data_IF_499242443090
#
_entry.id   IF_499242443090
#
_cell.length_a   1.000
_cell.length_b   1.000
_cell.length_c   1.000
_cell.angle_alpha   90.00
_cell.angle_beta   90.00
_cell.angle_gamma   90.00
#
_symmetry.space_group_name_H-M   'P 1'
#
loop_
_entity.id
_entity.type
_entity.pdbx_description
1 polymer ?
#
# COMPACT_ATOMS: atom_id res chain seq x y z
N UNK A 1 41.30 -21.57 -15.64
CA UNK A 1 40.83 -20.25 -15.04
C UNK A 1 39.78 -19.66 -15.51
N UNK A 2 39.02 -20.11 -17.03
CA UNK A 2 37.42 -19.28 -17.34
C UNK A 2 36.43 -19.43 -16.91
N UNK A 3 36.42 -20.76 -16.05
CA UNK A 3 35.14 -21.34 -14.89
C UNK A 3 35.27 -20.88 -13.58
N UNK A 4 36.58 -20.31 -12.93
CA UNK A 4 36.49 -19.15 -11.89
C UNK A 4 36.20 -18.52 -12.08
N UNK A 5 35.75 -17.26 -12.77
CA UNK A 5 35.35 -15.98 -13.23
C UNK A 5 33.75 -16.27 -13.12
N UNK A 6 33.30 -17.50 -13.63
CA UNK A 6 31.58 -17.86 -14.03
C UNK A 6 31.18 -17.96 -12.66
N UNK A 7 31.64 -19.18 -11.89
CA UNK A 7 31.39 -19.51 -10.52
C UNK A 7 31.44 -18.14 -9.27
N UNK A 8 32.38 -17.18 -9.59
CA UNK A 8 32.29 -15.71 -8.59
C UNK A 8 31.32 -15.21 -8.70
N UNK A 9 30.92 -14.68 -10.18
CA UNK A 9 29.71 -13.95 -10.63
C UNK A 9 28.56 -14.63 -10.44
N UNK A 10 28.09 -15.81 -10.43
CA UNK A 10 26.74 -16.67 -9.92
C UNK A 10 27.18 -16.62 -8.41
N UNK A 11 28.03 -16.51 -7.16
CA UNK A 11 28.12 -16.03 -6.08
C UNK A 11 27.45 -14.65 -5.64
N UNK A 12 28.39 -14.07 -6.17
CA UNK A 12 27.87 -12.51 -6.00
C UNK A 12 26.40 -12.17 -6.60
N UNK A 13 26.22 -12.64 -7.68
CA UNK A 13 24.30 -12.57 -7.86
C UNK A 13 23.37 -12.81 -6.67
N UNK A 14 23.61 -14.15 -6.63
CA UNK A 14 22.81 -14.61 -5.07
C UNK A 14 23.04 -14.08 -3.79
N UNK A 15 23.79 -13.26 -3.12
CA UNK A 15 24.30 -11.90 -2.48
C UNK A 15 23.15 -10.84 -2.11
N UNK A 16 23.16 -10.80 -3.77
CA UNK A 16 22.54 -9.37 -4.05
C UNK A 16 21.17 -9.42 -3.79
N UNK A 17 20.81 -10.74 -3.92
CA UNK A 17 18.87 -10.59 -3.59
C UNK A 17 18.66 -10.58 -2.67
N UNK A 18 19.26 -11.39 -1.51
CA UNK A 18 18.96 -11.21 0.04
C UNK A 18 19.34 -10.59 0.83
N UNK A 19 20.07 -9.26 0.32
CA UNK A 19 20.73 -8.20 1.25
C UNK A 19 19.33 -7.25 1.21
N UNK A 20 18.19 -7.73 0.87
CA UNK A 20 17.19 -6.53 0.73
C UNK A 20 15.86 -7.26 1.49
N UNK A 21 16.60 -8.19 2.70
CA UNK A 21 15.78 -8.18 3.82
C UNK A 21 15.72 -7.32 4.48
N UNK A 22 14.34 -6.47 3.90
CA UNK A 22 13.99 -5.32 5.04
C UNK A 22 13.17 -5.66 6.51
N UNK A 23 14.25 -5.68 7.19
CA UNK A 23 13.42 -6.18 8.88
C UNK A 23 12.74 -5.00 9.40
N UNK A 24 11.59 -5.23 8.81
CA UNK A 24 10.67 -3.89 9.45
C UNK A 24 10.41 -4.15 11.01
N UNK A 25 11.51 -4.27 11.95
CA UNK A 25 10.52 -3.87 13.19
C UNK A 25 9.32 -2.87 13.71
N UNK A 26 8.39 -3.39 13.28
CA UNK A 26 7.32 -2.67 13.90
C UNK A 26 7.46 -2.77 15.65
N UNK A 27 7.82 -1.54 15.40
CA UNK A 27 7.22 -0.70 17.12
C UNK A 27 5.67 -1.28 17.80
N UNK A 28 6.13 -2.22 18.56
CA UNK A 28 4.62 -2.56 19.05
C UNK A 28 4.69 -1.65 19.89
N UNK A 29 3.96 -0.48 20.34
CA UNK A 29 3.64 0.18 21.49
C UNK A 29 1.96 -0.04 21.75
N UNK A 30 2.24 -0.57 22.99
CA UNK A 30 0.34 -1.27 23.68
C UNK A 30 0.26 0.02 24.29
N UNK A 31 -0.56 0.91 23.80
CA UNK A 31 -1.50 1.38 24.62
C UNK A 31 -3.20 0.77 24.22
N UNK A 32 -3.68 0.47 25.15
CA UNK A 32 -5.01 0.19 25.67
C UNK A 32 -5.97 1.53 25.31
N UNK A 33 -6.66 1.76 24.42
CA UNK A 33 -7.64 2.42 24.90
C UNK A 33 -9.11 2.06 24.10
N UNK A 34 -9.69 1.08 24.72
CA UNK A 34 -10.97 0.94 24.46
C UNK A 34 -11.94 2.75 24.14
N UNK A 35 -12.10 2.92 22.81
CA UNK A 35 -13.46 3.75 22.46
C UNK A 35 -14.08 3.65 21.40
N UNK A 36 -15.40 3.55 21.96
CA UNK A 36 -16.63 3.36 21.48
C UNK A 36 -16.84 3.83 19.93
N UNK A 37 -16.84 2.66 19.07
CA UNK A 37 -17.36 2.03 17.62
C UNK A 37 -17.96 3.59 17.11
N UNK A 38 -17.29 4.14 16.57
CA UNK A 38 -18.18 5.84 15.55
C UNK A 38 -17.96 4.78 14.03
N UNK A 39 -19.36 5.45 13.76
CA UNK A 39 -19.48 5.33 12.28
C UNK A 39 -18.17 5.55 11.29
N UNK A 40 -18.11 4.07 10.47
CA UNK A 40 -16.75 3.73 9.99
C UNK A 40 -15.96 4.97 9.63
N UNK A 41 -15.01 5.21 10.37
CA UNK A 41 -14.05 6.73 9.38
C UNK A 41 -13.37 6.01 8.27
N UNK A 42 -12.99 4.77 7.97
CA UNK A 42 -12.48 4.62 7.45
C UNK A 42 -12.97 4.01 6.08
N UNK A 43 -14.52 3.48 6.30
CA UNK A 43 -15.64 3.77 4.92
C UNK A 43 -15.83 4.91 4.66
N UNK A 44 -15.64 6.07 5.63
CA UNK A 44 -15.86 7.46 4.96
C UNK A 44 -14.66 7.85 4.63
N UNK A 45 -13.83 7.62 4.60
CA UNK A 45 -12.01 7.77 3.74
C UNK A 45 -12.06 7.01 2.57
N UNK A 46 -12.44 5.91 2.49
CA UNK A 46 -12.35 5.15 1.31
C UNK A 46 -13.64 5.62 0.17
N UNK A 47 -15.02 6.13 0.81
CA UNK A 47 -15.89 6.91 -0.54
C UNK A 47 -15.40 7.81 -0.84
N UNK A 48 -14.61 8.84 0.16
CA UNK A 48 -14.30 9.97 -0.24
C UNK A 48 -13.09 9.81 -1.08
N UNK A 49 -12.32 9.02 -1.36
CA UNK A 49 -11.17 8.64 -2.28
C UNK A 49 -12.29 8.39 -3.77
N UNK A 50 -13.19 7.15 -3.76
CA UNK A 50 -13.87 6.36 -4.41
C UNK A 50 -14.41 7.67 -5.15
N UNK A 51 -15.55 8.63 -4.66
CA UNK A 51 -15.99 9.63 -5.03
C UNK A 51 -15.62 10.96 -6.24
N UNK A 52 -13.90 10.59 -5.36
CA UNK A 52 -13.51 11.83 -6.13
C UNK A 52 -12.61 11.56 -7.82
N UNK A 53 -13.70 11.73 -8.69
CA UNK A 53 -13.75 11.07 -10.13
C UNK A 53 -11.75 12.04 -10.49
N UNK A 54 -11.63 13.06 -10.07
CA UNK A 54 -10.25 13.67 -10.29
C UNK A 54 -9.26 13.06 -9.61
N UNK A 55 -8.99 12.31 -9.04
CA UNK A 55 -8.03 11.98 -7.78
C UNK A 55 -6.54 11.87 -8.03
N UNK A 56 -5.98 13.16 -7.70
CA UNK A 56 -4.37 13.05 -7.71
C UNK A 56 -3.91 12.77 -6.66
N UNK A 57 -2.82 11.62 -6.58
CA UNK A 57 -2.61 11.38 -5.66
C UNK A 57 -1.68 12.38 -4.43
N UNK A 58 -0.97 13.10 -4.85
CA UNK A 58 -0.11 14.08 -4.79
C UNK A 58 -0.68 15.13 -4.40
N UNK A 59 -1.93 15.51 -4.28
CA UNK A 59 -2.89 16.90 -4.14
C UNK A 59 -3.28 16.19 -2.86
N UNK A 60 -4.14 14.95 -3.03
CA UNK A 60 -4.91 14.15 -1.62
C UNK A 60 -3.66 14.09 -0.30
N UNK A 61 -2.57 13.47 -0.93
CA UNK A 61 -1.19 13.12 0.37
C UNK A 61 -1.01 14.66 0.39
N UNK A 62 -0.95 15.71 0.25
CA UNK A 62 -0.84 17.11 0.77
C UNK A 62 -1.59 17.78 1.64
N UNK A 63 -3.01 17.26 1.16
CA UNK A 63 -4.63 17.37 2.17
C UNK A 63 -3.88 16.37 3.48
N UNK A 64 -3.90 15.48 3.31
CA UNK A 64 -3.63 14.29 4.58
C UNK A 64 -2.34 15.00 5.65
N UNK A 65 -1.84 15.64 5.02
CA UNK A 65 -0.61 15.76 6.32
C UNK A 65 -1.27 16.92 6.71
N UNK A 66 -2.12 17.72 6.67
CA UNK A 66 -3.11 18.78 7.42
C UNK A 66 -3.81 18.18 8.16
N UNK A 67 -4.07 17.53 7.71
CA UNK A 67 -5.03 16.35 8.88
C UNK A 67 -4.89 16.08 10.06
N UNK A 68 -5.48 15.86 11.25
CA UNK A 68 -5.35 15.23 12.47
C UNK A 68 -6.09 13.90 12.75
N UNK A 69 -6.78 13.17 11.88
CA UNK A 69 -7.99 11.91 11.49
C UNK A 69 -6.50 11.30 11.80
N UNK A 70 -7.31 10.30 12.47
CA UNK A 70 -6.38 8.82 12.95
C UNK A 70 -7.42 7.55 12.92
N UNK A 71 -7.05 6.73 12.12
CA UNK A 71 -7.93 5.77 12.34
C UNK A 71 -7.38 4.39 12.85
N UNK A 72 -8.18 3.73 13.55
CA UNK A 72 -8.63 2.80 14.25
C UNK A 72 -8.31 1.29 13.12
N UNK A 73 -7.44 0.88 13.55
CA UNK A 73 -7.84 -0.54 12.92
C UNK A 73 -7.05 -1.54 13.17
N UNK A 74 -8.03 -2.43 14.00
CA UNK A 74 -7.52 -3.71 15.19
C UNK A 74 -6.93 -2.76 15.60
N UNK A 75 -5.45 -3.06 15.90
CA UNK A 75 -4.35 -2.49 16.70
C UNK A 75 -3.96 -1.63 16.47
N UNK A 76 -3.75 -1.39 15.29
CA UNK A 76 -3.09 -0.15 14.77
C UNK A 76 -3.74 1.54 14.34
N UNK A 77 -2.71 2.41 15.12
CA UNK A 77 -3.35 3.69 14.62
C UNK A 77 -2.72 4.17 13.60
N UNK A 78 -3.04 4.47 12.67
CA UNK A 78 -2.81 5.10 11.39
C UNK A 78 -3.40 6.22 11.55
N UNK A 79 -2.60 7.18 10.88
CA UNK A 79 -2.90 8.82 10.63
C UNK A 79 -3.33 8.68 9.05
N UNK A 80 -4.38 9.63 8.60
CA UNK A 80 -4.29 9.98 7.30
C UNK A 80 -3.69 10.25 6.44
N UNK A 81 -2.32 10.10 6.74
CA UNK A 81 -1.14 10.51 5.63
C UNK A 81 -0.65 9.04 6.04
N UNK A 82 -0.20 8.32 7.06
CA UNK A 82 -0.08 7.25 6.82
C UNK A 82 -1.03 5.90 5.79
N UNK A 83 -2.39 5.96 6.51
CA UNK A 83 -3.10 5.41 5.59
C UNK A 83 -2.99 5.55 3.99
N UNK A 84 -2.60 6.78 3.66
CA UNK A 84 -2.91 7.25 2.36
C UNK A 84 -1.31 6.84 1.24
N UNK A 85 -0.26 6.78 2.18
CA UNK A 85 0.72 6.29 1.97
C UNK A 85 0.94 4.57 1.98
N UNK A 86 0.07 4.17 2.78
CA UNK A 86 0.20 2.67 3.02
C UNK A 86 -0.42 1.94 1.41
N UNK A 87 -1.91 2.33 1.18
CA UNK A 87 -2.77 2.55 -0.09
C UNK A 87 -1.85 2.37 -1.25
N UNK A 88 -1.20 3.46 -1.74
CA UNK A 88 -0.37 4.12 -2.48
C UNK A 88 0.84 2.89 -2.54
N UNK A 89 1.73 2.33 -1.45
CA UNK A 89 2.46 1.59 -1.28
C UNK A 89 1.97 -0.16 -2.06
N UNK A 90 0.78 -0.37 -1.55
CA UNK A 90 -0.01 -1.85 -1.99
C UNK A 90 -0.11 -1.77 -3.68
N UNK A 91 -0.86 -0.54 -3.76
CA UNK A 91 -1.01 -0.49 -5.42
C UNK A 91 0.27 -0.31 -5.98
N UNK A 92 1.26 0.12 -6.01
CA UNK A 92 2.49 0.40 -6.42
C UNK A 92 2.92 -0.82 -7.03
N UNK A 93 2.78 -2.00 -5.61
CA UNK A 93 3.56 -3.46 -5.94
C UNK A 93 2.61 -4.43 -6.47
N UNK A 94 1.59 -4.12 -6.72
CA UNK A 94 0.36 -5.07 -7.43
C UNK A 94 0.24 -4.54 -8.93
N UNK A 95 0.11 -5.97 -9.59
CA UNK A 95 0.11 -5.84 -10.85
C UNK A 95 -1.48 -5.61 -11.36
N UNK A 96 -2.31 -6.49 -10.21
CA UNK A 96 -4.10 -6.09 -10.19
C UNK A 96 -4.43 -6.01 -9.04
N UNK A 97 -6.25 -5.57 -9.12
CA UNK A 97 -6.33 -5.41 -7.66
C UNK A 97 -6.27 -6.35 -6.55
N UNK A 98 -6.63 -8.06 -6.93
CA UNK A 98 -6.26 -9.30 -6.28
C UNK A 98 -5.35 -8.98 -5.68
N UNK A 99 -4.37 -9.01 -6.08
CA UNK A 99 -2.44 -8.90 -5.60
C UNK A 99 -2.43 -7.20 -4.75
N UNK A 100 -3.38 -6.20 -4.62
CA UNK A 100 -3.40 -5.12 -3.83
C UNK A 100 -4.35 -5.76 -2.64
N UNK A 101 -5.43 -6.33 -2.77
CA UNK A 101 -6.21 -7.41 -1.49
C UNK A 101 -5.25 -7.74 -1.08
N UNK A 102 -4.46 -8.49 -1.25
CA UNK A 102 -3.29 -9.58 -0.90
C UNK A 102 -2.26 -8.60 -0.09
N UNK A 103 -1.47 -7.45 -0.24
CA UNK A 103 -0.73 -7.26 0.38
C UNK A 103 -0.99 -6.01 1.73
N UNK A 104 -2.82 -5.23 1.05
CA UNK A 104 -3.14 -4.92 2.26
C UNK A 104 -3.54 -5.99 3.45
N UNK A 105 -4.07 -7.07 2.97
CA UNK A 105 -4.26 -7.99 4.52
C UNK A 105 -2.81 -8.65 4.39
N UNK A 106 -1.57 -8.54 3.65
CA UNK A 106 -0.65 -9.09 4.30
C UNK A 106 -0.28 -8.03 5.71
N UNK A 107 -0.45 -6.65 5.48
CA UNK A 107 0.15 -5.70 6.17
C UNK A 107 -0.76 -5.56 7.40
N UNK A 108 -2.17 -5.81 7.40
CA UNK A 108 -2.34 -5.65 8.68
C UNK A 108 -4.42 -6.60 8.19
N UNK A 109 -4.32 -8.07 8.65
CA UNK A 109 -5.30 -8.98 8.56
C UNK A 109 -6.88 -7.90 8.58
N UNK A 110 -6.93 -7.11 9.33
CA UNK A 110 -8.00 -6.62 10.02
C UNK A 110 -8.44 -4.88 8.90
N UNK A 111 -7.69 -5.25 7.75
CA UNK A 111 -8.14 -4.28 6.75
C UNK A 111 -9.66 -5.31 6.18
N UNK A 112 -9.79 -6.53 5.86
CA UNK A 112 -11.20 -7.28 5.85
C UNK A 112 -12.16 -6.58 6.09
N UNK A 113 -11.93 -6.04 7.24
CA UNK A 113 -13.06 -5.35 7.85
C UNK A 113 -13.76 -4.20 7.37
N UNK A 114 -12.61 -3.44 6.77
CA UNK A 114 -12.88 -2.20 6.01
C UNK A 114 -12.84 -1.89 4.82
N UNK A 115 -12.06 -2.34 3.92
CA UNK A 115 -12.83 -2.72 2.42
C UNK A 115 -12.86 -3.72 1.93
N UNK A 116 -14.06 -3.50 0.91
CA UNK A 116 -15.13 -4.37 0.58
C UNK A 116 -14.41 -4.94 -0.69
N UNK A 117 -15.13 -6.10 -1.17
CA UNK A 117 -14.34 -5.93 -2.55
C UNK A 117 -15.04 -5.52 -3.65
N UNK A 118 -16.07 -4.76 -3.63
CA UNK A 118 -16.81 -3.53 -4.49
C UNK A 118 -15.83 -2.33 -4.24
N UNK A 119 -15.17 -1.97 -3.27
CA UNK A 119 -13.98 -0.63 -3.03
C UNK A 119 -12.72 -0.88 -3.65
N UNK A 120 -12.29 -2.29 -3.63
CA UNK A 120 -11.05 -2.59 -3.43
C UNK A 120 -10.36 -2.38 -4.70
N UNK A 121 -11.13 -2.46 -5.61
CA UNK A 121 -10.47 -2.84 -7.52
C UNK A 121 -10.33 -1.03 -7.94
N UNK A 122 -11.80 -0.04 -7.05
CA UNK A 122 -11.62 1.26 -7.26
C UNK A 122 -10.46 2.09 -6.75
N UNK A 123 -10.61 1.44 -5.33
CA UNK A 123 -9.03 1.82 -4.81
C UNK A 123 -7.82 1.72 -5.25
N UNK A 124 -7.75 0.65 -5.66
CA UNK A 124 -6.47 -0.02 -6.74
C UNK A 124 -6.15 0.94 -7.67
N UNK A 125 -7.64 0.97 -8.61
CA UNK A 125 -6.74 2.01 -10.01
C UNK A 125 -6.90 3.66 -9.52
N UNK A 126 -7.23 4.27 -8.68
CA UNK A 126 -6.86 5.65 -7.86
C UNK A 126 -5.97 5.36 -7.41
N UNK A 127 -5.00 4.50 -6.56
CA UNK A 127 -3.59 4.68 -5.98
C UNK A 127 -2.47 4.10 -6.96
N UNK A 128 -3.15 3.39 -8.37
CA UNK A 128 -2.17 2.95 -9.43
C UNK A 128 -1.73 4.02 -10.32
N UNK A 129 -2.91 4.78 -10.32
CA UNK A 129 -2.61 5.76 -11.61
C UNK A 129 -1.48 6.52 -11.44
N UNK A 130 -0.90 6.75 -12.43
CA UNK A 130 0.51 7.96 -12.37
C UNK A 130 1.60 6.95 -11.53
N UNK A 131 1.84 5.44 -11.24
CA UNK A 131 2.96 4.97 -11.33
C UNK A 131 3.70 4.31 -12.31
N UNK A 132 4.86 4.71 -12.31
CA UNK A 132 5.66 4.12 -13.19
C UNK A 132 5.02 2.48 -13.80
N UNK A 133 4.69 1.32 -12.99
CA UNK A 133 4.22 0.48 -13.39
C UNK A 133 2.86 0.89 -14.34
N UNK A 134 2.46 1.25 -14.53
CA UNK A 134 0.65 2.04 -14.63
C UNK A 134 1.52 2.45 -16.25
N UNK A 135 2.29 3.11 -15.72
CA UNK A 135 2.92 3.75 -17.29
C UNK A 135 3.60 2.78 -17.87
N UNK A 136 4.25 1.40 -17.84
CA UNK A 136 4.80 0.77 -18.28
C UNK A 136 3.68 -0.24 -18.97
N UNK A 137 2.71 -0.07 -18.49
CA UNK A 137 1.24 -1.38 -18.93
C UNK A 137 0.53 -0.31 -19.59
N UNK A 138 0.06 0.91 -20.09
CA UNK A 138 -0.28 1.75 -20.25
C UNK A 138 0.62 2.00 -22.23
N UNK A 139 2.43 1.75 -21.86
CA UNK A 139 2.68 1.85 -22.96
C UNK A 139 2.89 0.34 -23.62
N UNK A 140 2.72 -0.71 -22.94
CA UNK A 140 2.16 -2.21 -23.48
C UNK A 140 1.19 -2.16 -24.29
N UNK A 141 0.21 -1.88 -23.80
CA UNK A 141 -1.46 -2.17 -24.87
C UNK A 141 -1.47 -0.90 -25.99
N UNK A 142 -1.02 0.18 -25.79
CA UNK A 142 -1.05 1.19 -26.98
C UNK A 142 -0.13 0.33 -28.26
N UNK A 143 0.11 -1.22 -28.40
CA UNK A 143 1.15 -1.47 -29.07
C UNK A 143 0.75 -2.65 -29.85
#
# INVERSE_FOLDING_TARGET
MKNLFLTIAIVLYSVSITAQMNFRAYKFTYKEAIETVPENRITSYSTKVISNENFKYRAFLRESRKSNEKFQIGLQNLSKKELTKLLRNCARKSKNPEEFKDYLLDSNPEFSNYFSDSHTPVLYSKFNKGTLNQYVTDLMDDW
#
